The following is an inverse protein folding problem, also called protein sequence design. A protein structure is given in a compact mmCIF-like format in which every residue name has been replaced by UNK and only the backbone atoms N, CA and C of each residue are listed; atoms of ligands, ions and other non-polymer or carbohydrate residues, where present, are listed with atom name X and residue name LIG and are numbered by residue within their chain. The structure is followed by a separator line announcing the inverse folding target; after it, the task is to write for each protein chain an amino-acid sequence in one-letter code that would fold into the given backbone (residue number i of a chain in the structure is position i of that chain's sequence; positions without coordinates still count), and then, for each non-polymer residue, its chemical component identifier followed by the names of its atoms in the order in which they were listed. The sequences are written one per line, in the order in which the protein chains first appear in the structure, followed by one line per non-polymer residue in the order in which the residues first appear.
data_IF_336854061443
#
_entry.id   IF_336854061443
#
_cell.length_a   1.000
_cell.length_b   1.000
_cell.length_c   1.000
_cell.angle_alpha   90.00
_cell.angle_beta   90.00
_cell.angle_gamma   90.00
#
_symmetry.space_group_name_H-M   'P 1'
#
loop_
_entity.id
_entity.type
_entity.pdbx_description
1 polymer ?
#
# COMPACT_ATOMS: atom_id res chain seq x y z
N UNK A 1 -3.57 2.63 -4.58
CA UNK A 1 -2.80 1.91 -3.60
C UNK A 1 -3.02 0.57 -4.58
N UNK A 2 -3.94 -0.57 -4.80
CA UNK A 2 -3.82 -1.45 -5.40
C UNK A 2 -3.07 -1.84 -6.86
N UNK A 3 -3.28 -0.58 -7.93
CA UNK A 3 -2.60 -0.69 -9.01
C UNK A 3 -0.70 -1.34 -8.59
N UNK A 4 -0.34 -0.40 -7.49
CA UNK A 4 1.10 0.01 -7.24
C UNK A 4 1.21 -1.29 -6.67
N UNK A 5 0.71 -2.00 -5.79
CA UNK A 5 1.01 -3.26 -4.95
C UNK A 5 1.31 -4.37 -6.28
N UNK A 6 0.15 -4.37 -7.57
CA UNK A 6 0.31 -4.97 -8.62
C UNK A 6 1.76 -5.01 -9.43
N UNK A 7 1.66 -3.69 -9.45
CA UNK A 7 3.24 -3.35 -10.02
C UNK A 7 4.37 -3.97 -9.34
N UNK A 8 4.52 -3.44 -8.50
CA UNK A 8 5.82 -3.70 -8.00
C UNK A 8 6.30 -5.11 -7.82
N UNK A 9 5.88 -6.40 -7.79
CA UNK A 9 6.16 -7.46 -7.82
C UNK A 9 6.81 -7.91 -9.01
N UNK A 10 5.66 -7.27 -10.06
CA UNK A 10 5.73 -7.25 -11.54
C UNK A 10 6.63 -6.61 -12.54
N UNK A 11 6.87 -5.16 -12.00
CA UNK A 11 8.31 -4.95 -12.77
C UNK A 11 9.91 -5.21 -11.80
N UNK A 12 9.51 -6.25 -10.59
CA UNK A 12 10.92 -6.46 -9.83
C UNK A 12 11.05 -8.05 -10.32
N UNK A 13 10.09 -8.74 -11.09
CA UNK A 13 10.38 -9.81 -11.47
C UNK A 13 10.50 -9.92 -13.03
N UNK A 14 10.38 -8.67 -13.76
CA UNK A 14 10.66 -8.40 -14.81
C UNK A 14 12.46 -7.58 -14.86
N UNK A 15 12.78 -7.01 -13.94
CA UNK A 15 14.30 -6.92 -13.90
C UNK A 15 14.95 -8.08 -13.53
N UNK A 16 14.54 -8.79 -12.67
CA UNK A 16 15.10 -9.75 -12.04
C UNK A 16 15.25 -11.08 -12.99
N UNK A 17 14.18 -11.57 -13.74
CA UNK A 17 14.27 -12.44 -14.56
C UNK A 17 14.60 -12.01 -16.30
N UNK A 18 13.66 -11.09 -16.39
CA UNK A 18 13.65 -10.61 -17.71
C UNK A 18 14.77 -9.44 -18.09
N UNK A 19 15.84 -9.38 -17.21
CA UNK A 19 17.14 -8.33 -17.18
C UNK A 19 16.93 -7.03 -17.38
N UNK A 20 15.35 -6.17 -17.68
CA UNK A 20 15.40 -5.10 -18.12
C UNK A 20 15.75 -3.96 -17.05
N UNK A 21 16.41 -3.21 -17.29
CA UNK A 21 17.15 -2.34 -16.24
C UNK A 21 16.06 -1.08 -16.14
N UNK A 22 15.06 -0.87 -17.32
CA UNK A 22 14.07 0.13 -17.20
C UNK A 22 13.09 -0.25 -15.94
N UNK A 23 12.58 -1.26 -15.95
CA UNK A 23 12.29 -1.98 -14.88
C UNK A 23 12.73 -2.51 -13.04
N UNK A 24 13.94 -2.23 -13.27
CA UNK A 24 14.74 -2.23 -11.72
C UNK A 24 14.34 -0.44 -11.65
N UNK A 25 14.68 0.35 -12.21
CA UNK A 25 14.14 1.61 -12.38
C UNK A 25 12.89 2.12 -11.69
N UNK A 26 11.78 1.36 -12.47
CA UNK A 26 10.99 1.57 -11.70
C UNK A 26 9.98 0.95 -10.98
N UNK A 27 10.56 0.02 -10.24
CA UNK A 27 10.46 -0.86 -9.30
C UNK A 27 11.32 -0.17 -8.01
N UNK A 28 12.25 0.47 -7.92
CA UNK A 28 13.29 1.01 -6.75
C UNK A 28 12.64 2.53 -6.55
N UNK A 29 11.94 3.33 -7.96
CA UNK A 29 10.90 4.58 -7.40
C UNK A 29 9.67 4.08 -6.98
N UNK A 30 8.86 3.09 -7.48
CA UNK A 30 7.50 2.62 -6.43
C UNK A 30 7.95 2.29 -5.26
N UNK A 31 8.88 1.94 -4.63
CA UNK A 31 8.80 1.60 -3.65
C UNK A 31 9.09 3.06 -2.40
N UNK A 32 9.25 3.94 -3.01
CA UNK A 32 9.44 5.28 -2.57
C UNK A 32 7.69 5.46 -2.21
N UNK A 33 6.88 5.25 -3.28
CA UNK A 33 5.52 6.11 -3.75
C UNK A 33 4.48 4.73 -3.12
N UNK A 34 5.04 3.92 -2.70
CA UNK A 34 4.66 2.85 -1.56
C UNK A 34 4.54 3.04 -0.15
N UNK A 35 5.69 3.38 0.25
CA UNK A 35 6.01 4.57 1.91
C UNK A 35 5.31 5.34 2.17
N UNK A 36 5.23 6.35 1.24
CA UNK A 36 4.63 7.84 0.76
C UNK A 36 2.71 7.16 1.00
N UNK A 37 2.42 6.30 0.18
CA UNK A 37 0.65 6.17 0.57
C UNK A 37 0.71 4.90 1.61
N UNK A 38 1.55 4.24 1.98
CA UNK A 38 1.63 3.71 3.69
C UNK A 38 1.31 4.45 4.73
N UNK A 39 2.16 5.78 4.58
CA UNK A 39 2.55 6.92 6.06
C UNK A 39 0.93 7.47 5.68
N UNK A 40 0.52 7.99 4.42
CA UNK A 40 -0.34 8.26 3.88
C UNK A 40 -1.97 7.27 4.93
N UNK A 41 -1.77 6.32 4.15
CA UNK A 41 -3.00 5.24 4.84
C UNK A 41 -2.96 5.25 6.46
N UNK A 42 -1.87 4.98 6.94
CA UNK A 42 -1.75 4.64 8.43
C UNK A 42 -1.95 5.89 9.36
N UNK A 43 -1.84 7.37 8.63
CA UNK A 43 -2.23 8.36 8.93
C UNK A 43 -3.42 8.95 9.17
N UNK A 44 -4.16 8.59 7.79
CA UNK A 44 -5.49 8.79 7.80
C UNK A 44 -6.75 7.44 8.66
N UNK A 45 -5.78 6.53 8.99
CA UNK A 45 -6.44 5.36 9.84
C UNK A 45 -6.43 6.09 11.37
N UNK A 46 -5.56 6.52 11.63
CA UNK A 46 -5.32 6.74 13.25
C UNK A 46 -5.73 8.28 13.42
N UNK A 47 -6.18 9.22 12.11
CA UNK A 47 -6.98 10.30 11.95
C UNK A 47 -8.60 9.89 12.16
N UNK A 48 -8.73 8.66 11.09
CA UNK A 48 -9.97 8.61 12.00
C UNK A 48 -10.37 7.93 12.89
N UNK A 49 -9.57 7.31 13.90
CA UNK A 49 -9.77 7.10 15.22
C UNK A 49 -9.61 8.00 16.33
N UNK A 50 -8.77 8.64 16.25
CA UNK A 50 -8.73 9.62 17.48
C UNK A 50 -9.00 10.93 17.01
N UNK A 51 -9.66 11.41 16.04
CA UNK A 51 -10.11 12.50 16.01
C UNK A 51 -11.92 12.64 15.19
N UNK A 52 -11.71 11.55 14.25
CA UNK A 52 -13.50 11.71 14.13
C UNK A 52 -13.92 10.75 14.88
N UNK A 53 -13.43 9.63 15.39
CA UNK A 53 -13.79 8.74 16.63
C UNK A 53 -14.81 7.83 15.50
N UNK A 54 -14.18 7.04 14.54
CA UNK A 54 -15.14 6.29 13.89
C UNK A 54 -14.37 5.11 14.01
N UNK A 55 -14.90 3.79 13.96
CA UNK A 55 -14.72 2.65 14.03
C UNK A 55 -13.95 1.79 12.81
N UNK A 56 -13.60 2.47 12.04
CA UNK A 56 -13.05 2.23 10.76
C UNK A 56 -11.71 1.18 10.65
N UNK A 57 -10.92 1.80 11.60
CA UNK A 57 -10.12 0.63 12.30
C UNK A 57 -10.33 -0.19 13.07
N UNK A 58 -11.30 -0.66 13.83
CA UNK A 58 -12.12 -1.46 14.50
C UNK A 58 -12.26 -2.46 13.24
N UNK A 59 -13.26 -2.12 12.58
CA UNK A 59 -13.60 -2.95 11.15
C UNK A 59 -13.08 -3.89 10.58
N UNK A 60 -11.49 -3.51 10.54
CA UNK A 60 -10.53 -4.04 10.08
C UNK A 60 -9.62 -4.99 11.00
N UNK A 61 -9.87 -4.79 12.17
CA UNK A 61 -9.01 -5.37 13.35
C UNK A 61 -10.10 -7.04 13.58
N UNK A 62 -11.33 -6.45 13.49
CA UNK A 62 -12.48 -7.37 13.54
C UNK A 62 -13.87 -7.27 12.96
N UNK A 63 -13.81 -7.68 11.44
CA UNK A 63 -15.47 -7.65 11.38
C UNK A 63 -16.06 -7.46 12.37
N UNK A 64 -17.24 -6.71 11.86
CA UNK A 64 -18.29 -6.49 12.83
C UNK A 64 -19.43 -7.63 12.26
N UNK A 65 -19.84 -8.34 13.43
CA UNK A 65 -20.29 -9.96 13.00
C UNK A 65 -21.63 -9.27 12.83
N UNK A 66 -21.87 -9.85 11.24
CA UNK A 66 -23.34 -9.65 10.57
C UNK A 66 -24.36 -10.28 11.38
N UNK A 67 -24.71 -9.57 11.68
CA UNK A 67 -26.52 -9.94 12.43
C UNK A 67 -26.95 -10.41 11.55
#
# INVERSE_FOLDING_TARGET
FYAIILLMPLTGALAWFGGVEASAAVHRAGMLAIFVLLLLHVAGALYQHFVLKTDVMRRILRPEKGG
#
